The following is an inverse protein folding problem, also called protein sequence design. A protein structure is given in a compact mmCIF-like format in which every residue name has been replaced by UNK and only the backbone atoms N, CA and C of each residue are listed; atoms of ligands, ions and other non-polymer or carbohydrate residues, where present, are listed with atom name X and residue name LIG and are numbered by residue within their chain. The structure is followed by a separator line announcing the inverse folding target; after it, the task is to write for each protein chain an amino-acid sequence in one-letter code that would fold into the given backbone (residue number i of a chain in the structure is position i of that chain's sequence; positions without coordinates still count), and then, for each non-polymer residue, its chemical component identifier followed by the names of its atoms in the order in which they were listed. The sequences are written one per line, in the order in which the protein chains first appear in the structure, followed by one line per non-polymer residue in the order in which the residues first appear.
data_IF_209116536192
#
_entry.id   IF_209116536192
#
_cell.length_a   1.000
_cell.length_b   1.000
_cell.length_c   1.000
_cell.angle_alpha   90.00
_cell.angle_beta   90.00
_cell.angle_gamma   90.00
#
_symmetry.space_group_name_H-M   'P 1'
#
loop_
_entity.id
_entity.type
_entity.pdbx_description
1 polymer ?
#
# COMPACT_ATOMS: atom_id res chain seq x y z
N UNK A 1 14.58 7.70 -1.12
CA UNK A 1 15.17 7.09 0.29
C UNK A 1 13.96 6.36 1.45
N UNK A 2 12.59 7.00 0.90
CA UNK A 2 11.62 6.46 1.96
C UNK A 2 11.41 5.38 2.17
N UNK A 3 11.74 4.36 0.96
CA UNK A 3 11.74 2.67 1.26
C UNK A 3 12.66 1.83 2.65
N UNK A 4 13.51 2.78 3.21
CA UNK A 4 14.43 2.17 4.00
C UNK A 4 13.95 2.57 5.64
N UNK A 5 13.13 3.30 5.54
CA UNK A 5 12.36 3.86 6.74
C UNK A 5 10.80 3.11 6.93
N UNK A 6 10.13 2.59 5.84
CA UNK A 6 9.09 2.03 5.67
C UNK A 6 8.99 0.35 6.97
N UNK A 7 10.08 -0.42 6.78
CA UNK A 7 9.62 -1.71 7.90
C UNK A 7 9.92 -0.99 8.84
N UNK A 8 10.86 -0.38 10.17
CA UNK A 8 11.04 0.35 11.13
C UNK A 8 9.14 1.07 11.01
N UNK A 9 8.94 1.66 10.88
CA UNK A 9 7.59 2.52 10.64
C UNK A 9 6.30 1.13 10.55
N UNK A 10 6.70 0.28 9.63
CA UNK A 10 5.51 -0.60 9.76
C UNK A 10 5.59 -1.66 11.17
N UNK A 11 6.72 -2.37 11.51
CA UNK A 11 6.89 -2.91 12.65
C UNK A 11 6.35 -2.11 13.77
N UNK A 12 6.76 -0.48 13.74
CA UNK A 12 6.43 0.18 15.06
C UNK A 12 4.67 0.13 15.26
N UNK A 13 4.40 0.09 13.96
CA UNK A 13 2.97 0.54 13.88
C UNK A 13 2.17 -0.83 14.49
N UNK A 14 2.65 -2.21 14.09
CA UNK A 14 2.31 -3.08 14.09
C UNK A 14 2.47 -3.92 15.39
N UNK A 15 3.74 -3.61 16.25
CA UNK A 15 3.82 -3.42 17.42
C UNK A 15 2.73 -2.63 18.61
N UNK A 16 2.78 -1.28 18.40
CA UNK A 16 2.11 -0.32 19.03
C UNK A 16 0.39 -1.06 18.77
N UNK A 17 0.06 -1.55 17.88
CA UNK A 17 -0.84 -1.82 17.75
C UNK A 17 -1.43 -3.00 18.12
N UNK A 18 -0.64 -4.18 18.28
CA UNK A 18 -0.64 -5.27 18.87
C UNK A 18 -0.46 -4.79 20.46
N UNK A 19 0.38 -4.19 21.18
CA UNK A 19 0.77 -3.75 22.56
C UNK A 19 -0.72 -2.97 22.90
N UNK A 20 -1.08 -2.28 22.21
CA UNK A 20 -2.66 -1.31 22.40
C UNK A 20 -3.87 -2.53 22.66
N UNK A 21 -3.87 -3.60 21.96
CA UNK A 21 -5.12 -4.40 22.41
C UNK A 21 -4.85 -5.63 23.54
N UNK A 22 -3.59 -5.60 23.97
CA UNK A 22 -3.56 -5.86 25.66
C UNK A 22 -4.51 -5.10 26.43
N UNK A 23 -5.53 -6.03 27.37
CA UNK A 23 -6.16 -5.55 28.48
C UNK A 23 -5.16 -5.10 29.21
N UNK A 24 -4.01 -4.38 29.62
CA UNK A 24 -3.02 -3.70 30.41
C UNK A 24 -2.02 -2.41 29.82
N UNK A 25 -2.11 -2.20 28.32
CA UNK A 25 -1.60 -1.57 27.78
C UNK A 25 -1.43 -0.32 28.02
N UNK A 26 -2.23 -0.08 29.50
CA UNK A 26 -1.83 1.38 30.34
C UNK A 26 -2.21 0.97 31.85
N UNK A 27 -0.97 0.43 32.12
CA UNK A 27 -0.89 0.51 33.66
C UNK A 27 -0.33 1.87 34.04
N UNK A 28 -1.47 2.27 35.02
CA UNK A 28 -0.65 3.55 36.12
C UNK A 28 0.53 3.07 36.71
N UNK A 29 1.77 3.82 36.39
CA UNK A 29 2.75 3.37 37.07
C UNK A 29 2.58 4.28 38.21
N UNK A 30 3.07 3.38 40.00
CA UNK A 30 2.60 3.97 40.94
C UNK A 30 3.77 4.79 40.87
N UNK A 31 3.55 6.12 41.35
CA UNK A 31 5.10 7.17 41.61
C UNK A 31 6.30 6.28 42.13
N UNK A 32 7.34 6.30 41.04
CA UNK A 32 8.24 5.58 41.88
C UNK A 32 9.22 6.44 42.63
N UNK A 33 9.43 5.76 44.09
CA UNK A 33 10.42 6.50 44.97
C UNK A 33 11.63 7.21 44.49
N UNK A 34 11.76 7.96 45.12
CA UNK A 34 13.23 9.09 44.67
C UNK A 34 14.19 8.26 44.56
N UNK A 35 14.33 7.17 45.57
CA UNK A 35 15.62 6.43 46.12
C UNK A 35 15.84 5.36 44.58
N UNK A 36 14.25 4.91 44.22
CA UNK A 36 14.59 3.84 43.24
C UNK A 36 15.56 4.48 41.44
N UNK A 37 15.07 5.70 41.70
CA UNK A 37 15.25 6.49 40.39
C UNK A 37 16.68 6.90 40.54
N UNK A 38 17.46 7.64 41.52
CA UNK A 38 18.72 7.60 41.96
C UNK A 38 19.45 6.61 41.91
N UNK A 39 19.13 4.89 41.59
CA UNK A 39 19.77 3.62 42.25
C UNK A 39 19.97 3.46 40.32
N UNK A 40 18.65 3.72 39.83
CA UNK A 40 18.80 3.68 38.26
C UNK A 40 20.02 4.38 37.47
N UNK A 41 19.95 5.87 38.04
CA UNK A 41 20.95 6.66 37.71
C UNK A 41 22.59 6.12 37.75
N UNK A 42 22.74 5.71 39.20
CA UNK A 42 24.19 5.23 39.51
C UNK A 42 24.62 4.19 38.84
N UNK A 43 23.74 3.27 38.26
CA UNK A 43 24.34 2.71 37.50
C UNK A 43 24.96 2.73 36.14
N UNK A 44 23.82 4.09 35.75
CA UNK A 44 25.35 4.89 34.21
C UNK A 44 26.59 4.58 34.62
N UNK A 45 27.28 5.42 35.68
CA UNK A 45 28.28 5.80 36.13
C UNK A 45 29.61 4.38 36.64
N UNK A 46 28.37 3.39 37.07
CA UNK A 46 29.17 2.31 37.36
C UNK A 46 29.28 1.51 36.32
N UNK A 47 28.26 1.49 35.11
CA UNK A 47 28.65 0.57 33.69
C UNK A 47 30.18 1.36 33.31
N UNK A 48 30.27 2.76 33.32
CA UNK A 48 31.29 3.87 32.49
C UNK A 48 32.34 3.38 33.31
N UNK A 49 32.76 3.27 34.84
CA UNK A 49 33.39 2.67 35.55
C UNK A 49 34.05 1.25 35.23
N UNK A 50 33.51 -0.14 34.87
CA UNK A 50 33.41 -0.89 34.77
C UNK A 50 34.07 -0.71 32.90
N UNK A 51 33.52 0.12 32.57
CA UNK A 51 34.49 0.24 30.85
C UNK A 51 35.31 0.81 31.08
N UNK A 52 36.26 0.89 31.78
CA UNK A 52 37.60 1.62 32.06
C UNK A 52 38.62 1.03 32.12
N UNK A 53 38.44 -0.41 32.75
CA UNK A 53 38.85 -1.42 33.25
C UNK A 53 39.22 -1.89 31.68
N UNK A 54 40.68 -1.92 31.52
CA UNK A 54 41.54 -2.28 30.93
C UNK A 54 41.57 -4.16 30.49
N UNK A 55 41.80 -4.78 31.52
CA UNK A 55 42.08 -6.44 31.48
C UNK A 55 40.53 -6.75 31.12
N UNK A 56 40.05 -6.60 31.68
CA UNK A 56 38.35 -7.47 31.07
C UNK A 56 38.07 -6.99 29.39
N UNK A 57 38.61 -5.93 29.04
CA UNK A 57 38.50 -5.80 27.62
C UNK A 57 39.82 -6.41 26.73
N UNK A 58 40.15 -6.84 27.16
CA UNK A 58 40.95 -7.72 25.94
C UNK A 58 40.47 -9.22 25.68
N UNK A 59 40.24 -9.63 27.18
CA UNK A 59 39.63 -10.90 26.99
C UNK A 59 38.43 -11.23 26.47
N UNK A 60 37.89 -10.21 26.86
CA UNK A 60 36.36 -10.24 26.08
C UNK A 60 36.71 -9.77 24.45
N UNK A 61 37.45 -9.33 23.99
CA UNK A 61 37.80 -8.91 22.43
C UNK A 61 38.33 -10.10 21.98
N UNK A 62 39.39 -10.91 22.52
CA UNK A 62 39.56 -12.20 21.71
C UNK A 62 38.15 -13.08 21.83
N UNK A 63 37.28 -13.40 22.39
CA UNK A 63 36.37 -13.83 22.86
C UNK A 63 35.23 -13.55 22.17
N UNK A 64 34.89 -12.16 22.22
CA UNK A 64 33.80 -11.55 20.98
C UNK A 64 34.47 -11.08 19.74
N UNK A 65 35.94 -11.11 19.42
CA UNK A 65 35.90 -11.33 17.93
C UNK A 65 35.19 -12.08 16.61
N UNK A 66 35.25 -13.57 17.53
CA UNK A 66 34.73 -14.29 16.53
C UNK A 66 32.83 -14.85 16.56
N UNK A 67 32.93 -13.85 18.01
CA UNK A 67 30.94 -14.17 18.00
C UNK A 67 30.84 -12.51 17.41
N UNK A 68 30.95 -11.70 17.58
CA UNK A 68 30.52 -10.87 16.54
C UNK A 68 30.56 -10.27 15.26
N UNK A 69 31.26 -11.40 14.52
CA UNK A 69 30.78 -11.84 12.85
C UNK A 69 29.74 -12.93 13.13
N UNK A 70 29.83 -13.53 13.73
CA UNK A 70 28.96 -14.55 13.68
C UNK A 70 27.25 -13.77 14.20
N UNK A 71 27.34 -13.47 15.20
CA UNK A 71 26.12 -12.35 15.72
C UNK A 71 25.73 -11.34 14.75
N UNK A 72 26.86 -10.69 13.84
CA UNK A 72 25.92 -9.99 12.89
C UNK A 72 25.34 -10.61 11.74
N UNK A 73 26.00 -11.81 11.06
CA UNK A 73 25.48 -12.94 9.97
C UNK A 73 24.45 -13.19 10.65
N UNK A 74 24.16 -13.48 12.09
CA UNK A 74 22.62 -14.43 12.18
C UNK A 74 21.82 -12.97 12.38
N UNK A 75 21.65 -12.16 12.88
CA UNK A 75 21.13 -10.66 12.64
C UNK A 75 20.75 -10.54 11.58
N UNK A 76 21.47 -10.31 10.51
CA UNK A 76 21.42 -10.25 9.06
C UNK A 76 20.60 -11.13 8.08
N UNK A 77 20.76 -12.52 8.90
CA UNK A 77 20.07 -13.80 8.01
C UNK A 77 18.58 -13.84 8.87
N UNK A 78 18.56 -13.76 10.24
CA UNK A 78 17.27 -13.24 10.98
C UNK A 78 16.42 -12.43 9.79
N UNK A 79 17.22 -11.21 9.85
CA UNK A 79 16.41 -10.02 8.86
C UNK A 79 16.37 -10.32 7.37
N UNK A 80 16.92 -11.20 6.57
CA UNK A 80 16.84 -11.76 5.46
C UNK A 80 15.50 -12.17 5.54
N UNK A 81 15.56 -13.41 6.28
CA UNK A 81 14.40 -14.24 6.46
C UNK A 81 13.08 -13.73 6.64
N UNK A 82 13.04 -12.26 7.81
CA UNK A 82 12.27 -11.63 8.15
C UNK A 82 11.67 -10.71 6.48
N UNK A 83 12.76 -10.08 5.94
CA UNK A 83 12.49 -9.78 4.46
C UNK A 83 11.26 -11.04 3.46
N UNK A 84 12.01 -11.67 3.62
CA UNK A 84 11.93 -12.95 2.79
C UNK A 84 10.07 -13.49 2.87
N UNK A 85 10.08 -13.44 4.40
CA UNK A 85 8.62 -14.02 5.24
C UNK A 85 7.58 -12.54 4.90
N UNK A 86 7.76 -11.46 4.92
CA UNK A 86 7.02 -10.73 4.59
C UNK A 86 6.55 -10.19 3.05
N UNK A 87 7.79 -10.58 2.06
CA UNK A 87 6.93 -11.12 0.38
C UNK A 87 6.22 -12.54 0.37
N UNK A 88 6.30 -13.12 0.72
CA UNK A 88 5.56 -14.83 0.81
C UNK A 88 4.42 -14.19 1.53
N UNK A 89 4.43 -13.94 2.59
CA UNK A 89 3.03 -13.41 3.30
C UNK A 89 2.01 -12.42 2.86
N UNK A 90 2.54 -11.76 2.05
CA UNK A 90 1.82 -10.62 0.93
C UNK A 90 1.72 -11.12 -0.78
N UNK A 91 1.86 -12.60 -0.79
CA UNK A 91 1.27 -12.89 -1.85
C UNK A 91 0.27 -13.08 -2.21
N UNK A 92 -0.15 -13.48 -3.47
CA UNK A 92 -1.78 -13.06 -3.43
C UNK A 92 -2.16 -14.84 -3.51
N UNK A 93 -3.22 -14.82 -1.59
CA UNK A 93 -3.52 -16.23 -1.28
C UNK A 93 -4.77 -17.06 -2.15
N UNK A 94 -4.70 -17.01 -3.61
CA UNK A 94 -5.40 -17.65 -4.66
C UNK A 94 -7.21 -17.09 -4.06
N UNK A 95 -7.29 -16.39 -3.54
CA UNK A 95 -8.87 -15.59 -3.04
C UNK A 95 -9.07 -14.21 -3.69
N UNK A 96 -10.20 -14.05 -4.10
CA UNK A 96 -10.93 -12.69 -4.40
C UNK A 96 -11.31 -11.97 -3.41
N UNK A 97 -10.30 -11.09 -3.14
CA UNK A 97 -10.32 -10.01 -1.99
C UNK A 97 -11.36 -9.00 -3.03
N UNK A 98 -12.14 -8.30 -2.10
CA UNK A 98 -13.16 -6.91 -1.94
C UNK A 98 -13.19 -6.00 -0.57
N UNK A 99 -12.36 -4.89 -0.97
CA UNK A 99 -12.47 -3.78 0.11
C UNK A 99 -13.11 -2.81 -0.30
N UNK A 100 -14.17 -2.32 0.57
CA UNK A 100 -15.11 -0.91 0.33
C UNK A 100 -13.98 0.23 1.32
N UNK A 101 -13.77 0.65 0.83
CA UNK A 101 -12.67 2.02 1.39
C UNK A 101 -13.68 3.03 2.02
N UNK A 102 -13.24 3.05 2.94
CA UNK A 102 -13.87 4.58 3.96
C UNK A 102 -12.86 5.94 3.61
N UNK A 103 -13.76 6.61 2.53
CA UNK A 103 -13.14 7.66 1.81
C UNK A 103 -13.58 8.74 2.02
N UNK A 104 -15.10 8.92 3.07
CA UNK A 104 -15.85 10.06 3.49
C UNK A 104 -17.04 10.32 2.69
N UNK A 105 -17.42 10.90 1.55
CA UNK A 105 -18.51 11.05 0.81
C UNK A 105 -18.27 10.22 -0.18
N UNK A 106 -18.82 9.77 -1.19
CA UNK A 106 -18.50 9.05 -2.29
C UNK A 106 -18.08 7.69 -2.29
N UNK A 107 -17.72 7.15 -3.63
CA UNK A 107 -17.44 5.39 -3.68
C UNK A 107 -15.71 5.35 -3.89
N UNK A 108 -15.23 4.48 -3.05
CA UNK A 108 -14.13 3.94 -3.40
C UNK A 108 -14.08 2.66 -3.21
N UNK A 109 -13.89 1.73 -4.41
CA UNK A 109 -13.72 -0.18 -4.28
C UNK A 109 -12.49 -0.41 -4.72
N UNK A 110 -11.40 -0.92 -3.54
CA UNK A 110 -10.41 -1.78 -4.05
C UNK A 110 -10.54 -3.46 -4.33
N UNK A 111 -10.33 -4.32 -5.43
CA UNK A 111 -10.33 -5.56 -5.83
C UNK A 111 -8.78 -6.08 -6.11
N UNK A 112 -8.71 -7.55 -5.29
CA UNK A 112 -7.66 -8.45 -5.59
C UNK A 112 -8.32 -9.62 -5.97
N UNK A 113 -7.98 -9.71 -7.45
CA UNK A 113 -8.52 -11.32 -8.06
C UNK A 113 -7.05 -12.08 -6.98
N UNK A 114 -7.77 -13.55 -7.64
CA UNK A 114 -6.41 -14.47 -7.33
C UNK A 114 -5.04 -14.06 -7.65
N UNK A 115 -5.04 -13.92 -8.60
CA UNK A 115 -3.81 -14.08 -9.52
C UNK A 115 -2.94 -12.96 -9.20
N UNK A 116 -3.82 -11.88 -8.41
CA UNK A 116 -3.12 -10.78 -7.45
C UNK A 116 -2.69 -9.32 -8.67
N UNK A 117 -3.68 -9.33 -9.71
CA UNK A 117 -4.14 -8.11 -9.85
C UNK A 117 -4.58 -6.98 -9.13
N UNK A 118 -4.75 -6.03 -9.28
CA UNK A 118 -5.32 -4.65 -8.84
C UNK A 118 -6.09 -4.02 -9.59
N UNK A 119 -7.32 -3.78 -9.19
CA UNK A 119 -8.17 -3.24 -9.81
C UNK A 119 -8.95 -2.48 -8.58
N UNK A 120 -8.89 -0.79 -9.17
CA UNK A 120 -9.80 0.15 -8.06
C UNK A 120 -10.75 0.92 -8.93
N UNK A 121 -11.47 0.95 -8.19
CA UNK A 121 -13.04 1.75 -8.48
C UNK A 121 -13.63 2.47 -8.09
N UNK A 122 -13.55 3.77 -8.51
CA UNK A 122 -13.62 5.25 -8.31
C UNK A 122 -12.31 5.67 -7.08
N UNK A 123 -12.34 6.75 -6.75
CA UNK A 123 -11.57 7.00 -5.48
C UNK A 123 -11.66 7.80 -4.81
N UNK A 124 -13.15 8.04 -4.33
CA UNK A 124 -13.55 9.51 -3.11
C UNK A 124 -13.13 11.33 -3.55
N UNK A 125 -13.18 11.86 -3.08
CA UNK A 125 -12.88 13.10 -3.34
C UNK A 125 -11.60 13.60 -2.52
N UNK A 126 -10.98 13.01 -1.77
CA UNK A 126 -9.28 12.92 -0.90
C UNK A 126 -8.59 11.75 -1.26
N UNK A 127 -7.56 12.33 -2.20
CA UNK A 127 -6.67 11.51 -2.65
C UNK A 127 -5.38 11.34 -1.58
N UNK A 128 -5.28 12.02 -0.44
CA UNK A 128 -4.92 11.35 0.43
C UNK A 128 -5.17 10.31 1.41
N UNK A 129 -6.39 10.69 1.44
CA UNK A 129 -7.43 9.01 2.31
C UNK A 129 -7.15 8.22 1.51
N UNK A 130 -7.66 8.28 0.20
CA UNK A 130 -7.25 7.18 -0.91
C UNK A 130 -6.18 6.32 -0.64
N UNK A 131 -4.96 7.26 -0.81
CA UNK A 131 -3.80 6.72 -0.84
C UNK A 131 -3.40 5.98 1.04
N UNK A 132 -3.94 6.63 1.61
CA UNK A 132 -3.91 6.18 3.06
C UNK A 132 -4.38 4.54 3.11
N UNK A 133 -5.26 4.84 2.67
CA UNK A 133 -6.34 3.29 2.75
C UNK A 133 -5.77 2.84 2.14
N UNK A 134 -5.49 2.50 0.41
CA UNK A 134 -4.38 1.64 -0.43
C UNK A 134 -3.19 1.24 0.08
N UNK A 135 -2.42 2.38 0.88
CA UNK A 135 -0.95 1.44 1.70
C UNK A 135 -1.32 1.20 2.95
N UNK A 136 -2.58 0.89 3.67
CA UNK A 136 -3.33 -0.16 4.94
C UNK A 136 -3.02 -1.38 3.95
N UNK A 137 -3.85 -2.08 2.71
CA UNK A 137 -4.18 -3.13 1.91
C UNK A 137 -2.92 -3.50 1.52
N UNK A 138 -2.45 -2.56 0.72
CA UNK A 138 -0.98 -2.97 -0.26
C UNK A 138 -0.50 -2.89 -0.16
N UNK A 139 1.09 -3.63 -0.43
CA UNK A 139 2.24 -3.96 0.01
C UNK A 139 2.98 -2.62 -0.73
N UNK A 140 4.12 -1.86 0.21
CA UNK A 140 4.80 -0.50 -0.35
C UNK A 140 5.43 -0.72 -1.61
N UNK A 141 5.47 -2.00 -2.54
CA UNK A 141 6.61 -2.32 -3.52
C UNK A 141 4.83 -2.45 -4.51
N UNK A 142 4.17 -2.47 -4.35
CA UNK A 142 2.69 -2.38 -4.89
C UNK A 142 2.55 -0.97 -6.05
N UNK A 143 3.31 -1.16 -7.33
CA UNK A 143 3.45 0.30 -7.41
C UNK A 143 2.66 0.03 -9.20
N UNK A 144 2.01 -0.94 -9.18
CA UNK A 144 1.52 -1.43 -10.35
C UNK A 144 -0.51 -1.28 -9.88
N UNK A 145 -1.75 -1.06 -11.08
CA UNK A 145 -2.61 -1.25 -10.75
C UNK A 145 -3.13 -1.31 -12.50
N UNK A 146 -3.78 -2.79 -12.30
CA UNK A 146 -4.26 -3.15 -13.35
C UNK A 146 -5.22 -2.58 -14.13
N UNK A 147 -6.29 -2.19 -13.62
CA UNK A 147 -7.69 -1.51 -13.84
C UNK A 147 -7.95 -0.27 -13.14
N UNK A 148 -8.14 1.18 -13.34
CA UNK A 148 -8.56 1.87 -12.73
C UNK A 148 -10.34 1.61 -13.96
N UNK A 149 -11.16 1.84 -12.70
CA UNK A 149 -12.60 2.04 -13.27
C UNK A 149 -13.24 3.33 -12.70
N UNK A 150 -13.47 4.57 -13.57
CA UNK A 150 -14.14 5.86 -12.89
C UNK A 150 -15.43 5.81 -13.20
N UNK A 151 -16.12 5.58 -12.72
CA UNK A 151 -17.78 5.58 -12.93
C UNK A 151 -18.22 6.66 -13.47
N UNK A 152 -17.92 7.97 -12.87
CA UNK A 152 -18.57 9.20 -13.47
C UNK A 152 -17.70 10.50 -12.86
N UNK A 153 -17.81 11.62 -13.56
CA UNK A 153 -17.22 12.86 -12.92
C UNK A 153 -17.20 13.92 -12.22
N UNK A 154 -17.83 13.14 -10.92
CA UNK A 154 -18.33 14.16 -10.13
C UNK A 154 -16.99 13.90 -9.12
N UNK A 155 -17.41 15.10 -8.01
CA UNK A 155 -15.59 15.40 -7.68
C UNK A 155 -15.41 13.87 -6.44
N UNK A 156 -16.35 13.55 -5.85
CA UNK A 156 -16.20 12.57 -4.91
C UNK A 156 -16.32 11.27 -5.55
N UNK A 157 -15.76 11.11 -6.94
CA UNK A 157 -15.60 9.88 -6.98
C UNK A 157 -14.48 10.15 -7.90
N UNK A 158 -14.25 10.88 -8.94
CA UNK A 158 -12.84 11.35 -9.97
C UNK A 158 -11.94 11.76 -9.03
N UNK A 159 -11.97 12.66 -8.50
CA UNK A 159 -10.94 13.62 -7.67
C UNK A 159 -9.57 12.74 -7.00
N UNK A 160 -10.19 11.74 -6.30
CA UNK A 160 -8.81 11.07 -5.58
C UNK A 160 -8.48 9.85 -6.44
N UNK A 161 -8.64 9.71 -7.63
CA UNK A 161 -7.77 8.86 -9.06
C UNK A 161 -7.19 9.64 -9.69
N UNK A 162 -7.08 10.89 -9.74
CA UNK A 162 -6.13 11.81 -10.75
C UNK A 162 -4.77 11.54 -9.96
N UNK A 163 -4.67 11.90 -8.32
CA UNK A 163 -2.89 11.11 -7.90
C UNK A 163 -2.43 9.79 -7.70
N UNK A 164 -4.10 9.47 -8.48
CA UNK A 164 -3.35 7.81 -8.30
C UNK A 164 -2.71 7.73 -9.62
N UNK A 165 -3.25 8.14 -10.68
CA UNK A 165 -2.49 7.21 -12.13
C UNK A 165 -1.05 8.28 -12.35
N UNK A 166 -1.17 9.50 -11.96
CA UNK A 166 0.52 10.63 -11.02
C UNK A 166 1.63 9.21 -10.71
N UNK A 167 0.77 8.30 -9.63
CA UNK A 167 1.79 7.64 -8.83
C UNK A 167 1.82 6.30 -9.04
N UNK A 168 1.13 6.26 -9.27
CA UNK A 168 1.24 4.38 -9.96
C UNK A 168 1.69 4.11 -11.11
N UNK A 169 1.64 2.75 -11.80
CA UNK A 169 1.96 2.22 -12.99
C UNK A 169 0.15 1.87 -13.11
N UNK A 170 -0.76 2.69 -14.10
CA UNK A 170 -1.87 2.21 -14.15
C UNK A 170 -1.57 1.23 -15.53
N UNK A 171 -2.15 0.23 -16.22
CA UNK A 171 -2.59 -0.43 -17.15
C UNK A 171 -3.60 0.38 -18.21
N UNK A 172 -4.51 0.21 -17.33
CA UNK A 172 -5.89 0.86 -18.11
C UNK A 172 -6.89 1.21 -17.55
N UNK A 173 -7.49 2.39 -17.84
CA UNK A 173 -8.72 3.44 -17.36
C UNK A 173 -10.01 2.73 -18.04
N UNK A 174 -10.97 2.45 -16.99
CA UNK A 174 -12.27 2.66 -17.72
C UNK A 174 -13.64 3.45 -17.33
N UNK A 175 -14.03 4.42 -18.45
CA UNK A 175 -14.77 5.60 -18.10
C UNK A 175 -15.62 5.52 -18.77
N UNK A 176 -17.06 6.25 -18.96
CA UNK A 176 -18.38 6.35 -19.24
C UNK A 176 -17.93 7.00 -20.78
N UNK A 177 -18.48 6.42 -21.99
CA UNK A 177 -18.57 7.74 -23.16
C UNK A 177 -19.00 9.30 -22.11
N UNK A 178 -20.36 8.95 -21.78
CA UNK A 178 -21.01 10.50 -21.59
C UNK A 178 -20.18 10.80 -19.98
N UNK A 179 -18.99 11.23 -20.31
CA UNK A 179 -18.04 11.83 -18.91
C UNK A 179 -18.42 12.82 -18.97
N UNK A 180 -18.98 13.43 -18.62
CA UNK A 180 -19.04 15.02 -17.96
C UNK A 180 -17.94 15.59 -18.57
N UNK A 181 -18.02 17.15 -19.25
CA UNK A 181 -16.84 17.84 -19.65
C UNK A 181 -16.99 18.71 -18.37
N UNK A 182 -15.99 18.33 -17.68
CA UNK A 182 -15.59 19.21 -16.71
C UNK A 182 -14.25 19.90 -16.18
N UNK A 183 -13.99 20.98 -15.67
CA UNK A 183 -12.34 20.92 -15.57
C UNK A 183 -11.69 19.76 -14.76
N UNK A 184 -12.27 19.02 -13.73
CA UNK A 184 -12.16 17.62 -13.15
C UNK A 184 -11.57 17.03 -14.51
N UNK A 185 -12.50 15.95 -15.06
CA UNK A 185 -12.53 15.34 -15.93
C UNK A 185 -11.26 15.61 -17.19
N UNK A 186 -11.27 16.88 -17.53
CA UNK A 186 -10.02 17.35 -18.20
C UNK A 186 -8.75 16.93 -17.82
N UNK A 187 -8.62 17.42 -16.25
CA UNK A 187 -7.52 17.02 -15.45
C UNK A 187 -7.13 15.20 -15.54
N UNK A 188 -7.77 14.86 -15.21
CA UNK A 188 -7.90 13.15 -15.39
C UNK A 188 -7.71 12.68 -16.39
N UNK A 189 -8.22 13.20 -18.14
CA UNK A 189 -7.63 12.70 -19.32
C UNK A 189 -6.59 13.59 -19.40
N UNK A 190 -5.95 14.40 -18.96
CA UNK A 190 -4.32 15.26 -19.04
C UNK A 190 -3.67 14.00 -18.12
N UNK A 191 -3.85 13.55 -16.86
CA UNK A 191 -3.12 12.64 -16.07
C UNK A 191 -2.80 10.96 -16.55
N UNK A 192 -4.27 10.42 -16.96
CA UNK A 192 -3.84 9.64 -17.69
C UNK A 192 -3.31 9.70 -19.35
N UNK A 193 -3.37 10.67 -20.18
CA UNK A 193 -2.34 11.06 -21.04
C UNK A 193 -1.07 10.80 -20.93
N UNK A 194 -0.48 11.67 -19.62
CA UNK A 194 1.11 12.17 -18.92
C UNK A 194 1.45 10.93 -18.24
N UNK A 195 0.59 9.33 -18.31
CA UNK A 195 0.73 8.45 -17.65
C UNK A 195 1.20 7.35 -18.75
N UNK A 196 0.70 7.66 -19.99
CA UNK A 196 0.50 6.57 -20.66
C UNK A 196 -1.07 5.25 -20.40
N UNK A 197 -1.43 5.56 -19.98
CA UNK A 197 -2.61 5.08 -19.67
C UNK A 197 -3.74 4.99 -20.81
N UNK A 198 -3.98 3.69 -20.96
CA UNK A 198 -4.87 3.26 -22.08
C UNK A 198 -6.00 3.49 -21.73
N UNK A 199 -7.12 4.30 -21.86
CA UNK A 199 -8.46 4.70 -21.58
C UNK A 199 -9.50 3.58 -22.74
N UNK A 200 -10.33 3.31 -22.15
CA UNK A 200 -10.97 1.88 -22.81
C UNK A 200 -12.39 3.09 -22.50
N UNK A 201 -13.65 3.11 -23.49
CA UNK A 201 -14.90 3.83 -23.17
C UNK A 201 -15.53 2.28 -22.67
N UNK A 202 -16.35 2.69 -21.36
CA UNK A 202 -17.53 1.67 -20.86
C UNK A 202 -18.90 1.39 -21.70
N UNK A 203 -19.11 0.18 -22.22
CA UNK A 203 -20.30 -0.18 -22.44
C UNK A 203 -21.12 -1.43 -22.18
N UNK A 204 -22.60 -1.03 -22.47
CA UNK A 204 -23.38 -2.59 -21.81
C UNK A 204 -23.02 -3.35 -22.05
N UNK A 205 -22.77 -4.57 -20.89
CA UNK A 205 -22.57 -5.71 -21.91
C UNK A 205 -20.83 -6.18 -21.93
N UNK A 206 -20.01 -5.11 -21.65
CA UNK A 206 -18.93 -5.26 -22.16
C UNK A 206 -18.13 -5.85 -21.10
N UNK A 207 -17.38 -7.14 -21.41
CA UNK A 207 -16.86 -8.01 -19.83
C UNK A 207 -15.09 -8.21 -20.18
N UNK A 208 -15.06 -7.30 -19.42
CA UNK A 208 -12.97 -7.44 -18.67
C UNK A 208 -13.03 -8.99 -17.96
N UNK A 209 -11.75 -9.53 -18.91
CA UNK A 209 -11.43 -10.95 -18.26
C UNK A 209 -10.19 -10.48 -17.22
N UNK A 210 -10.60 -10.66 -16.07
CA UNK A 210 -9.55 -10.41 -15.12
C UNK A 210 -8.62 -11.40 -14.42
N UNK A 211 -8.80 -12.74 -14.92
CA UNK A 211 -8.01 -13.80 -14.58
C UNK A 211 -8.70 -14.80 -14.22
N UNK A 212 -8.33 -16.36 -14.02
CA UNK A 212 -9.03 -17.04 -12.84
C UNK A 212 -10.41 -17.51 -13.09
N UNK A 213 -10.63 -17.28 -14.33
CA UNK A 213 -12.53 -17.40 -14.76
C UNK A 213 -13.15 -16.19 -13.99
N UNK A 214 -12.79 -15.16 -13.25
CA UNK A 214 -13.29 -13.76 -13.00
C UNK A 214 -13.25 -12.91 -14.10
N UNK A 215 -14.77 -12.32 -14.14
CA UNK A 215 -15.11 -11.38 -15.28
C UNK A 215 -15.85 -10.42 -14.44
N UNK A 216 -15.22 -8.90 -15.01
CA UNK A 216 -16.24 -8.06 -14.77
C UNK A 216 -16.99 -7.29 -16.02
N UNK A 217 -18.65 -7.35 -15.79
CA UNK A 217 -19.53 -7.03 -16.53
C UNK A 217 -19.72 -5.97 -16.47
N UNK A 218 -19.82 -5.30 -17.13
CA UNK A 218 -20.52 -3.44 -17.16
C UNK A 218 -21.67 -3.38 -17.82
N UNK A 219 -22.90 -2.97 -17.18
CA UNK A 219 -23.94 -3.10 -17.07
C UNK A 219 -24.52 -1.85 -17.58
N UNK A 220 -23.93 -0.54 -17.52
CA UNK A 220 -24.27 0.36 -18.04
C UNK A 220 -23.26 1.33 -18.14
N UNK A 221 -22.97 2.13 -19.22
CA UNK A 221 -23.99 2.92 -19.75
C UNK A 221 -24.67 2.06 -21.57
N UNK A 222 -26.19 2.42 -21.79
CA UNK A 222 -25.86 2.00 -22.99
C UNK A 222 -25.76 2.12 -24.31
N UNK A 223 -25.21 1.31 -25.51
CA UNK A 223 -24.29 1.44 -25.94
C UNK A 223 -24.77 2.77 -26.91
N UNK A 224 -25.66 3.59 -27.41
CA UNK A 224 -26.16 4.43 -27.43
C UNK A 224 -26.08 5.89 -27.30
N UNK A 225 -24.82 5.69 -26.21
CA UNK A 225 -24.45 7.12 -24.82
C UNK A 225 -23.57 7.60 -25.82
N UNK A 226 -23.04 7.76 -27.26
CA UNK A 226 -21.85 7.94 -28.11
C UNK A 226 -22.24 8.75 -28.81
N UNK A 227 -23.05 9.83 -29.18
CA UNK A 227 -22.63 10.99 -30.43
C UNK A 227 -21.41 11.19 -30.71
N UNK A 228 -20.26 10.64 -31.20
CA UNK A 228 -18.97 10.52 -31.52
C UNK A 228 -18.61 9.67 -32.66
N UNK A 229 -18.97 10.14 -34.06
CA UNK A 229 -18.34 9.29 -35.63
C UNK A 229 -17.57 7.89 -35.40
N UNK A 230 -18.57 6.70 -35.74
CA UNK A 230 -17.75 5.60 -36.40
C UNK A 230 -16.77 5.97 -37.29
N UNK A 231 -15.58 5.73 -36.89
CA UNK A 231 -14.34 5.30 -37.63
C UNK A 231 -13.06 4.49 -37.17
N UNK A 232 -12.99 4.57 -35.58
CA UNK A 232 -11.98 3.24 -35.20
C UNK A 232 -12.63 2.18 -34.16
N UNK A 233 -12.87 1.82 -34.14
CA UNK A 233 -13.84 0.80 -33.05
C UNK A 233 -13.32 -1.07 -33.46
N UNK A 234 -12.59 -1.17 -34.07
CA UNK A 234 -12.36 -2.33 -34.89
C UNK A 234 -11.36 -3.03 -34.62
N UNK A 235 -10.35 -2.46 -33.78
CA UNK A 235 -9.50 -3.21 -33.47
C UNK A 235 -9.03 -3.65 -31.93
N UNK A 236 -9.39 -5.27 -31.93
CA UNK A 236 -9.16 -6.21 -31.03
C UNK A 236 -8.40 -5.70 -29.55
N UNK A 237 -9.06 -5.29 -28.51
CA UNK A 237 -8.56 -5.14 -27.17
C UNK A 237 -8.64 -7.16 -26.82
N UNK A 238 -7.07 -7.73 -27.04
CA UNK A 238 -7.03 -8.93 -26.63
C UNK A 238 -5.96 -8.21 -25.38
N UNK A 239 -6.50 -8.42 -24.49
CA UNK A 239 -5.48 -8.83 -23.00
C UNK A 239 -4.33 -9.40 -23.15
N UNK A 240 -3.08 -9.23 -23.27
CA UNK A 240 -1.82 -10.09 -23.23
C UNK A 240 -0.94 -10.05 -22.44
N UNK A 241 -0.35 -11.53 -21.76
CA UNK A 241 0.18 -10.97 -20.52
C UNK A 241 1.47 -10.47 -20.28
#
# INVERSE_FOLDING_TARGET
AAWAVWPFLRYTIIVVEALGKLRWAAIQVPRLSPGLAWALYAFVPLAFALRRDTRLRTRLREALGRTRAATISIVALALAAALIWTVVCSLPDQQLHLYVLDVGQGDAILLRTPGGRVILVDGGPDPLVLTSRLGQILPFWQRRIDLVVATHADQDHLAGLIPIVERYKVAHAIEPPSMRETPLSAHWHEALAASGTRVILASRGMKVRLGDNLTLEVLHPPADAVNVTEDDANEKGEFRP
#
